data_IF_436499284958
#
_entry.id   IF_436499284958
#
_cell.length_a   1.000
_cell.length_b   1.000
_cell.length_c   1.000
_cell.angle_alpha   90.00
_cell.angle_beta   90.00
_cell.angle_gamma   90.00
#
_symmetry.space_group_name_H-M   'P 1'
#
loop_
_entity.id
_entity.type
_entity.pdbx_description
1 polymer ?
#
# COMPACT_ATOMS: atom_id res chain seq x y z
N UNK A 1 50.30 63.43 -134.44
CA UNK A 1 51.36 62.99 -134.77
C UNK A 1 51.20 63.49 -136.30
N UNK A 2 50.51 63.50 -137.31
CA UNK A 2 50.50 63.62 -138.68
C UNK A 2 50.49 65.34 -138.90
N UNK A 3 49.82 66.04 -138.11
CA UNK A 3 50.01 67.35 -138.47
C UNK A 3 51.48 67.97 -138.26
N UNK A 4 52.47 67.37 -137.49
CA UNK A 4 53.58 68.16 -137.81
C UNK A 4 54.20 67.95 -138.62
N UNK A 5 54.06 66.78 -139.56
CA UNK A 5 55.13 66.63 -141.01
C UNK A 5 54.49 67.09 -142.16
N UNK A 6 53.73 68.25 -141.81
CA UNK A 6 53.05 69.33 -142.82
C UNK A 6 53.17 70.50 -142.92
N UNK A 7 54.16 70.69 -141.92
CA UNK A 7 54.13 72.36 -141.43
C UNK A 7 54.69 73.20 -142.72
N UNK A 8 54.46 73.26 -143.89
CA UNK A 8 55.32 74.28 -144.56
C UNK A 8 56.00 75.56 -144.24
N UNK A 9 56.37 76.09 -142.94
CA UNK A 9 56.93 77.16 -142.50
C UNK A 9 57.66 76.91 -141.09
N UNK A 10 58.54 77.08 -140.42
CA UNK A 10 59.04 76.95 -139.21
C UNK A 10 57.83 77.92 -138.12
N UNK A 11 56.98 79.23 -138.77
CA UNK A 11 56.24 79.52 -138.12
C UNK A 11 54.95 78.80 -138.32
N UNK A 12 54.38 77.76 -138.77
CA UNK A 12 53.20 76.69 -139.04
C UNK A 12 53.30 76.02 -137.78
N UNK A 13 55.08 75.48 -137.87
CA UNK A 13 55.00 74.56 -136.61
C UNK A 13 54.69 74.89 -135.03
N UNK A 14 55.41 76.54 -134.97
CA UNK A 14 55.61 76.83 -133.97
C UNK A 14 53.86 76.79 -133.50
N UNK A 15 53.11 77.24 -133.93
CA UNK A 15 51.71 77.52 -134.01
C UNK A 15 50.74 76.14 -133.59
N UNK A 16 51.50 75.29 -134.53
CA UNK A 16 50.84 73.67 -133.81
C UNK A 16 51.07 72.87 -132.78
N UNK A 17 52.19 73.34 -132.80
CA UNK A 17 52.82 73.02 -131.00
C UNK A 17 52.16 73.85 -129.93
N UNK A 18 51.87 75.01 -130.53
CA UNK A 18 51.65 75.64 -129.70
C UNK A 18 49.86 75.78 -129.49
N UNK A 19 49.74 75.65 -130.31
CA UNK A 19 47.99 74.78 -129.93
C UNK A 19 47.95 73.56 -129.35
N UNK A 20 48.78 72.48 -129.72
CA UNK A 20 48.39 71.43 -128.88
C UNK A 20 49.75 71.60 -127.30
N UNK A 21 49.81 72.23 -126.98
CA UNK A 21 50.25 72.91 -125.34
C UNK A 21 49.22 73.63 -124.91
N UNK A 22 48.36 73.02 -124.60
CA UNK A 22 47.74 73.74 -123.79
C UNK A 22 48.17 73.50 -122.18
N UNK A 23 48.91 75.25 -121.86
CA UNK A 23 49.43 74.98 -120.56
C UNK A 23 48.25 74.77 -119.41
N UNK A 24 48.65 73.14 -118.73
CA UNK A 24 47.76 73.65 -118.03
C UNK A 24 48.05 74.73 -116.98
N UNK A 25 46.76 75.08 -115.91
CA UNK A 25 46.94 76.39 -115.18
C UNK A 25 47.24 75.80 -114.22
N UNK A 26 48.68 75.32 -113.96
CA UNK A 26 49.37 75.00 -112.74
C UNK A 26 49.15 75.62 -111.29
N UNK A 27 49.51 77.08 -111.76
CA UNK A 27 49.21 77.80 -111.08
C UNK A 27 47.92 77.68 -110.01
N UNK A 28 46.87 77.73 -110.49
CA UNK A 28 45.80 77.52 -109.66
C UNK A 28 45.75 76.05 -109.64
N UNK A 29 45.75 75.10 -109.86
CA UNK A 29 46.29 73.37 -109.38
C UNK A 29 47.57 74.02 -108.10
N UNK A 30 47.94 74.43 -107.99
CA UNK A 30 49.23 74.59 -107.08
C UNK A 30 48.92 75.49 -105.63
N UNK A 31 48.02 76.50 -106.15
CA UNK A 31 47.23 77.13 -104.96
C UNK A 31 46.04 76.33 -104.57
N UNK A 32 45.04 75.23 -105.07
CA UNK A 32 44.12 74.53 -104.94
C UNK A 32 45.04 73.76 -103.44
N UNK A 33 46.10 73.09 -104.26
CA UNK A 33 47.06 72.01 -103.11
C UNK A 33 47.58 72.54 -102.03
N UNK A 34 47.89 73.58 -101.94
CA UNK A 34 48.05 74.85 -100.58
C UNK A 34 46.92 74.38 -99.86
N UNK A 35 46.36 75.14 -100.13
CA UNK A 35 44.67 75.02 -99.35
C UNK A 35 43.90 73.37 -99.01
N UNK A 36 44.41 72.62 -99.68
CA UNK A 36 43.56 71.28 -99.16
C UNK A 36 45.10 71.00 -98.59
N UNK A 37 46.14 70.99 -98.42
CA UNK A 37 47.31 70.56 -97.82
C UNK A 37 47.08 71.30 -95.94
N UNK A 38 46.88 72.65 -96.33
CA UNK A 38 46.63 73.48 -94.52
C UNK A 38 45.30 72.75 -94.23
N UNK A 39 44.16 72.73 -94.64
CA UNK A 39 42.98 71.89 -94.54
C UNK A 39 43.13 70.73 -93.97
N UNK A 40 44.44 69.53 -94.47
CA UNK A 40 44.96 68.19 -93.87
C UNK A 40 45.53 68.60 -92.93
N UNK A 41 46.22 69.46 -92.70
CA UNK A 41 47.37 69.89 -91.61
C UNK A 41 46.27 70.15 -90.36
N UNK A 42 45.44 71.36 -90.32
CA UNK A 42 44.35 71.59 -89.53
C UNK A 42 43.59 70.08 -89.19
N UNK A 43 43.10 69.20 -89.79
CA UNK A 43 42.43 67.96 -89.53
C UNK A 43 42.83 67.13 -88.36
N UNK A 44 44.25 67.16 -89.11
CA UNK A 44 45.19 66.34 -88.26
C UNK A 44 45.64 66.38 -87.13
N UNK A 45 45.91 68.12 -86.80
CA UNK A 45 46.45 68.82 -85.63
C UNK A 45 44.85 68.41 -84.61
N UNK A 46 43.04 68.62 -85.27
CA UNK A 46 41.95 67.86 -84.50
C UNK A 46 41.86 66.54 -84.09
N UNK A 47 42.73 66.06 -84.90
CA UNK A 47 42.95 64.42 -84.68
C UNK A 47 43.59 64.05 -83.26
N UNK A 48 44.47 64.83 -83.51
CA UNK A 48 45.69 64.62 -82.83
C UNK A 48 45.13 65.03 -81.34
N UNK A 49 44.73 66.00 -81.04
CA UNK A 49 44.02 66.62 -80.13
C UNK A 49 43.01 65.94 -79.42
N UNK A 50 42.09 64.98 -80.27
CA UNK A 50 40.69 64.24 -80.01
C UNK A 50 41.83 62.83 -79.51
N UNK A 51 42.87 62.56 -79.85
CA UNK A 51 43.75 60.98 -79.95
C UNK A 51 44.03 61.27 -78.43
N UNK A 52 44.68 62.47 -77.75
CA UNK A 52 45.57 62.67 -76.73
C UNK A 52 44.20 62.83 -75.79
N UNK A 53 42.96 63.62 -75.58
CA UNK A 53 41.81 63.38 -74.84
C UNK A 53 41.16 61.93 -74.70
N UNK A 54 40.92 61.16 -76.04
CA UNK A 54 40.29 59.96 -75.85
C UNK A 54 41.54 58.73 -74.83
N UNK A 55 42.85 59.08 -75.07
CA UNK A 55 44.25 58.54 -74.46
C UNK A 55 44.47 58.93 -73.01
N UNK A 56 43.51 60.07 -72.52
CA UNK A 56 43.92 60.31 -70.88
C UNK A 56 42.18 59.76 -70.35
N UNK A 57 40.99 59.94 -71.13
CA UNK A 57 40.17 59.29 -71.26
C UNK A 57 40.07 57.73 -70.85
N UNK A 58 41.10 56.79 -71.40
CA UNK A 58 41.64 54.99 -71.09
C UNK A 58 42.01 55.52 -70.09
N UNK A 59 43.45 56.01 -69.57
CA UNK A 59 43.91 56.34 -68.60
C UNK A 59 43.18 56.39 -67.30
N UNK A 60 42.65 57.40 -67.23
CA UNK A 60 40.98 57.30 -65.84
C UNK A 60 40.14 56.11 -65.64
N UNK A 61 39.69 55.66 -66.96
CA UNK A 61 38.58 54.69 -67.06
C UNK A 61 39.69 53.29 -66.50
N UNK A 62 40.50 53.25 -66.69
CA UNK A 62 41.95 52.38 -66.55
C UNK A 62 41.93 52.06 -64.47
N UNK A 63 42.32 53.58 -63.89
CA UNK A 63 42.32 53.72 -63.27
C UNK A 63 41.07 53.50 -61.97
N UNK A 64 39.69 53.91 -62.65
CA UNK A 64 38.72 53.87 -61.87
C UNK A 64 38.19 52.55 -61.69
N UNK A 65 38.66 51.42 -62.80
CA UNK A 65 38.10 50.20 -62.63
C UNK A 65 39.27 49.50 -61.72
N UNK A 66 40.38 49.46 -61.99
CA UNK A 66 41.31 48.86 -60.94
C UNK A 66 40.89 49.25 -59.32
N UNK A 67 40.82 50.77 -58.81
CA UNK A 67 40.02 51.11 -57.59
C UNK A 67 38.46 50.06 -57.39
N UNK A 68 37.67 49.89 -58.26
CA UNK A 68 36.28 49.24 -58.24
C UNK A 68 36.30 47.71 -58.41
N UNK A 69 37.59 47.14 -58.66
CA UNK A 69 38.52 45.79 -58.74
C UNK A 69 38.74 45.45 -57.17
N UNK A 70 39.61 46.77 -56.55
CA UNK A 70 40.03 46.24 -55.50
C UNK A 70 38.62 46.54 -54.11
N UNK A 71 38.18 47.47 -54.55
CA UNK A 71 36.99 47.74 -53.71
C UNK A 71 35.59 46.55 -53.60
N UNK A 72 35.89 45.81 -54.44
CA UNK A 72 35.09 44.39 -54.68
C UNK A 72 35.81 43.20 -53.93
N UNK A 73 36.85 43.31 -54.22
CA UNK A 73 37.55 42.10 -53.91
C UNK A 73 37.67 42.62 -51.64
N UNK A 74 37.67 43.70 -51.14
CA UNK A 74 37.37 43.64 -49.79
C UNK A 74 36.04 43.11 -49.12
N UNK A 75 35.19 43.76 -50.25
CA UNK A 75 33.55 43.37 -50.02
C UNK A 75 32.82 41.61 -49.87
N UNK A 76 33.89 41.41 -50.98
CA UNK A 76 34.11 39.82 -51.37
C UNK A 76 34.84 38.89 -49.82
N UNK A 77 35.61 39.68 -49.70
CA UNK A 77 36.36 39.26 -48.04
C UNK A 77 35.11 39.30 -47.28
N UNK A 78 35.14 39.98 -46.72
CA UNK A 78 33.86 40.63 -45.62
C UNK A 78 32.56 40.18 -45.52
N UNK A 79 32.13 39.52 -47.10
CA UNK A 79 30.85 38.84 -47.23
C UNK A 79 31.16 37.35 -47.05
N UNK A 80 32.41 36.89 -46.93
CA UNK A 80 33.25 35.59 -46.66
C UNK A 80 33.13 35.26 -44.93
N UNK A 81 33.61 36.81 -44.30
CA UNK A 81 33.40 36.86 -42.89
C UNK A 81 31.81 36.81 -43.14
N UNK A 82 31.10 37.50 -42.65
CA UNK A 82 29.88 37.59 -42.66
C UNK A 82 28.93 36.22 -42.52
N UNK A 83 29.57 35.08 -43.80
CA UNK A 83 29.29 34.33 -43.78
C UNK A 83 29.37 33.44 -43.35
N UNK A 84 30.24 33.69 -42.23
CA UNK A 84 31.18 32.78 -40.91
C UNK A 84 30.37 33.29 -39.80
N UNK A 85 30.54 33.94 -39.77
CA UNK A 85 29.73 34.62 -38.42
C UNK A 85 28.42 34.09 -38.49
N UNK A 86 27.60 34.19 -39.96
CA UNK A 86 26.40 33.53 -39.38
C UNK A 86 26.07 31.75 -39.49
N UNK A 87 27.17 31.59 -40.29
CA UNK A 87 27.08 29.82 -40.31
C UNK A 87 27.26 29.06 -38.37
N UNK A 88 28.23 29.92 -37.77
CA UNK A 88 28.63 29.48 -36.68
C UNK A 88 26.99 29.47 -35.29
N UNK A 89 26.48 30.41 -35.10
CA UNK A 89 25.49 30.65 -34.44
C UNK A 89 24.42 29.89 -34.89
N UNK A 90 24.22 29.45 -36.47
CA UNK A 90 22.76 28.90 -37.14
C UNK A 90 23.29 27.54 -36.58
N UNK A 91 24.62 26.88 -36.53
CA UNK A 91 24.66 25.20 -36.04
C UNK A 91 24.49 25.67 -33.93
N UNK A 92 24.79 26.50 -33.83
CA UNK A 92 24.26 26.47 -32.48
C UNK A 92 22.96 26.35 -31.89
N UNK A 93 22.13 27.11 -32.63
CA UNK A 93 20.71 27.45 -32.36
C UNK A 93 20.17 26.22 -32.77
N UNK A 94 20.60 25.37 -33.92
CA UNK A 94 20.36 24.26 -34.51
C UNK A 94 20.06 22.80 -32.78
N UNK A 95 21.75 22.92 -32.72
CA UNK A 95 21.79 22.57 -31.84
C UNK A 95 21.32 22.28 -30.35
N UNK A 96 20.40 23.50 -29.96
CA UNK A 96 19.99 23.73 -28.99
C UNK A 96 18.70 23.60 -28.57
N UNK A 97 18.18 23.71 -30.38
CA UNK A 97 16.92 23.38 -30.57
C UNK A 97 16.74 21.74 -30.30
N UNK A 98 17.59 21.09 -30.32
CA UNK A 98 17.28 19.98 -30.46
C UNK A 98 17.29 19.25 -29.04
N UNK A 99 18.73 20.07 -28.09
CA UNK A 99 18.43 19.86 -26.94
C UNK A 99 17.34 20.03 -26.27
N UNK A 100 16.60 21.43 -26.62
CA UNK A 100 15.60 22.06 -25.77
C UNK A 100 14.09 21.15 -26.16
N UNK A 101 13.80 20.62 -27.64
CA UNK A 101 13.22 19.62 -28.33
C UNK A 101 12.77 18.33 -26.83
N UNK A 102 14.58 17.62 -26.86
CA UNK A 102 14.34 16.53 -25.83
C UNK A 102 13.82 17.10 -24.02
N UNK A 103 14.73 17.58 -23.91
CA UNK A 103 14.45 18.24 -22.80
C UNK A 103 12.94 18.57 -22.14
N UNK A 104 12.08 19.26 -23.15
CA UNK A 104 10.63 19.29 -23.16
C UNK A 104 10.03 17.74 -23.20
N UNK A 105 10.43 16.92 -24.34
CA UNK A 105 9.78 15.39 -23.93
C UNK A 105 10.14 14.89 -23.05
N UNK A 106 11.37 15.09 -21.89
CA UNK A 106 11.19 14.31 -20.82
C UNK A 106 10.61 14.90 -19.89
N UNK A 107 10.74 16.02 -19.62
CA UNK A 107 9.71 16.89 -18.89
C UNK A 107 8.38 16.77 -18.77
N UNK A 108 7.51 16.35 -20.14
CA UNK A 108 6.27 15.94 -20.36
C UNK A 108 6.26 14.68 -19.98
N UNK A 109 7.30 14.11 -20.33
CA UNK A 109 6.79 12.12 -19.83
C UNK A 109 7.01 12.29 -18.10
N UNK A 110 8.02 13.36 -17.38
CA UNK A 110 7.93 13.45 -15.84
C UNK A 110 6.47 13.66 -15.85
N UNK A 111 5.66 15.13 -15.94
CA UNK A 111 4.85 15.45 -15.70
C UNK A 111 3.51 14.37 -15.78
N UNK A 112 3.53 13.66 -16.64
CA UNK A 112 2.38 13.25 -16.82
C UNK A 112 2.69 11.46 -16.58
N UNK A 113 3.72 11.32 -15.79
CA UNK A 113 3.91 10.47 -14.97
C UNK A 113 3.29 10.91 -13.48
N UNK A 114 4.08 11.76 -12.82
CA UNK A 114 3.52 12.59 -11.88
C UNK A 114 1.76 12.99 -11.57
N UNK A 115 1.12 13.20 -12.86
CA UNK A 115 -0.17 13.23 -12.94
C UNK A 115 -0.59 12.29 -12.84
N UNK A 116 -0.37 11.08 -13.16
CA UNK A 116 -0.62 9.56 -13.21
C UNK A 116 -0.52 9.19 -11.15
N UNK A 117 0.46 9.10 -10.96
CA UNK A 117 0.96 9.01 -9.09
C UNK A 117 -0.51 9.85 -8.43
N UNK A 118 -0.24 11.19 -9.16
CA UNK A 118 -1.63 12.07 -8.13
C UNK A 118 -3.04 11.32 -8.23
N UNK A 119 -3.55 10.58 -9.59
CA UNK A 119 -4.69 10.42 -9.58
C UNK A 119 -5.24 9.51 -8.92
N UNK A 120 -3.65 8.24 -8.52
CA UNK A 120 -3.65 6.95 -7.82
C UNK A 120 -4.14 7.45 -6.49
N UNK A 121 -2.92 8.22 -6.09
CA UNK A 121 -2.95 8.67 -4.52
C UNK A 121 -4.48 9.20 -4.66
N UNK A 122 -5.02 10.25 -4.92
CA UNK A 122 -6.32 10.52 -4.65
C UNK A 122 -7.19 9.58 -4.51
N UNK A 123 -7.76 8.24 -5.44
CA UNK A 123 -8.24 7.28 -5.43
C UNK A 123 -7.87 6.45 -4.30
N UNK A 124 -6.67 6.00 -3.67
CA UNK A 124 -6.55 5.32 -2.48
C UNK A 124 -7.02 6.38 -0.93
N UNK A 125 -6.90 7.92 -1.19
CA UNK A 125 -7.50 8.41 -0.18
C UNK A 125 -9.29 8.25 -0.13
N UNK A 126 -9.82 8.72 -1.20
CA UNK A 126 -10.88 8.60 -1.60
C UNK A 126 -11.59 7.07 -0.48
N UNK A 127 -10.60 6.13 -0.99
CA UNK A 127 -10.69 4.27 -0.38
C UNK A 127 -10.66 4.61 1.23
N UNK A 128 -9.73 5.09 1.71
CA UNK A 128 -9.38 5.60 3.17
C UNK A 128 -10.71 6.31 3.90
N UNK A 129 -11.14 7.53 3.28
CA UNK A 129 -12.26 8.48 3.51
C UNK A 129 -13.24 7.54 3.83
N UNK A 130 -13.81 6.00 2.87
CA UNK A 130 -15.13 5.44 3.30
C UNK A 130 -14.66 4.62 4.71
N UNK A 131 -13.34 4.02 4.35
CA UNK A 131 -13.36 3.17 5.82
C UNK A 131 -13.02 4.11 6.99
N UNK A 132 -12.90 5.02 6.85
CA UNK A 132 -12.57 5.92 8.64
C UNK A 132 -14.36 6.32 8.76
N UNK A 133 -15.17 6.72 7.61
CA UNK A 133 -16.91 6.82 8.03
C UNK A 133 -17.48 5.40 8.12
N UNK A 134 -16.75 4.19 7.32
CA UNK A 134 -17.79 3.01 8.35
C UNK A 134 -17.04 2.51 9.32
N UNK A 135 -15.57 2.83 10.18
CA UNK A 135 -15.43 2.28 11.21
C UNK A 135 -15.95 3.25 12.36
N UNK A 136 -16.41 4.92 12.18
CA UNK A 136 -16.66 5.67 12.77
C UNK A 136 -18.07 4.98 13.32
N UNK A 137 -18.44 4.94 12.24
CA UNK A 137 -20.33 4.00 12.57
C UNK A 137 -20.27 3.12 13.38
N UNK A 138 -19.11 2.18 13.43
CA UNK A 138 -19.25 0.97 13.63
C UNK A 138 -18.72 1.52 15.32
N UNK A 139 -17.91 2.19 15.55
CA UNK A 139 -17.48 2.49 17.04
C UNK A 139 -18.74 3.30 17.83
N UNK A 140 -19.72 4.07 17.20
CA UNK A 140 -20.27 4.66 18.02
C UNK A 140 -21.60 2.99 18.16
N UNK A 141 -21.95 2.69 17.02
CA UNK A 141 -22.45 0.97 17.59
C UNK A 141 -22.36 0.51 18.67
N UNK A 142 -20.76 0.09 18.84
CA UNK A 142 -19.90 -0.12 19.97
C UNK A 142 -20.64 0.24 21.33
N UNK A 143 -19.92 1.67 20.91
CA UNK A 143 -20.20 2.58 22.36
C UNK A 143 -21.65 2.18 22.93
N UNK A 144 -22.80 2.75 22.07
CA UNK A 144 -23.99 2.28 22.47
C UNK A 144 -24.60 0.43 22.85
N UNK A 145 -23.80 -0.21 22.23
CA UNK A 145 -23.89 -1.62 22.79
C UNK A 145 -23.14 -1.90 24.41
N UNK A 146 -22.10 -1.32 24.36
CA UNK A 146 -21.63 -0.82 25.78
C UNK A 146 -21.99 -0.31 27.10
N UNK A 147 -22.96 0.91 26.67
CA UNK A 147 -23.84 1.31 27.75
C UNK A 147 -24.96 0.65 28.35
N UNK A 148 -25.17 -0.37 26.87
CA UNK A 148 -26.65 -0.98 27.62
C UNK A 148 -26.25 -2.38 28.46
N UNK A 149 -24.56 -3.14 28.14
CA UNK A 149 -23.93 -3.98 29.05
C UNK A 149 -23.74 -3.30 30.67
N UNK A 150 -23.21 -1.81 30.60
CA UNK A 150 -23.14 -0.98 31.84
C UNK A 150 -24.55 -1.20 32.34
N UNK A 151 -25.33 -0.51 31.89
CA UNK A 151 -26.52 -0.75 32.40
C UNK A 151 -26.91 -2.21 33.11
N UNK A 152 -26.86 -3.36 32.52
CA UNK A 152 -27.47 -4.60 33.13
C UNK A 152 -25.85 -4.99 34.37
N UNK A 153 -25.02 -4.79 33.78
CA UNK A 153 -24.09 -4.92 35.06
C UNK A 153 -24.24 -4.08 36.29
N UNK A 154 -25.05 -2.91 35.95
CA UNK A 154 -25.73 -2.02 37.23
C UNK A 154 -26.47 -2.80 37.65
N UNK A 155 -27.39 -3.28 37.40
CA UNK A 155 -28.76 -3.75 37.76
C UNK A 155 -28.71 -5.22 38.49
N UNK A 156 -27.60 -6.08 37.63
CA UNK A 156 -26.52 -7.44 38.58
C UNK A 156 -26.21 -6.70 40.02
N UNK A 157 -24.91 -6.09 39.61
CA UNK A 157 -24.98 -5.56 41.09
C UNK A 157 -25.54 -5.28 42.39
N UNK A 158 -26.86 -4.65 41.87
CA UNK A 158 -27.85 -4.01 42.27
C UNK A 158 -28.67 -5.14 42.87
N UNK A 159 -28.78 -6.11 42.02
CA UNK A 159 -29.47 -7.31 42.92
C UNK A 159 -28.61 -7.87 43.79
N UNK A 160 -27.06 -8.28 43.82
CA UNK A 160 -26.44 -9.27 44.45
C UNK A 160 -25.79 -8.43 46.01
N UNK A 161 -26.51 -6.93 46.05
CA UNK A 161 -26.14 -6.19 46.93
C UNK A 161 -27.47 -6.41 47.55
N UNK A 162 -28.91 -6.32 46.80
CA UNK A 162 -30.31 -6.80 47.57
C UNK A 162 -30.53 -8.05 48.22
N UNK A 163 -29.40 -8.98 47.65
CA UNK A 163 -29.99 -10.27 48.10
C UNK A 163 -29.00 -10.65 49.67
N UNK A 164 -27.84 -9.64 49.35
CA UNK A 164 -26.55 -9.71 50.45
C UNK A 164 -27.48 -9.17 51.52
N UNK A 165 -28.15 -8.28 51.47
CA UNK A 165 -29.18 -7.12 52.78
C UNK A 165 -29.72 -8.50 53.02
N UNK A 166 -30.69 -9.00 52.21
CA UNK A 166 -31.62 -9.75 52.56
C UNK A 166 -31.24 -11.24 53.35
N UNK A 167 -30.21 -11.62 53.41
CA UNK A 167 -29.39 -12.70 53.84
C UNK A 167 -29.31 -12.92 55.22
N UNK A 168 -28.82 -10.74 55.26
CA UNK A 168 -28.09 -10.70 57.39
C UNK A 168 -28.93 -10.76 58.25
N UNK A 169 -30.52 -10.68 58.28
CA UNK A 169 -31.04 -11.07 59.36
C UNK A 169 -31.30 -12.27 59.64
N UNK A 170 -32.61 -13.36 58.97
CA UNK A 170 -33.20 -13.84 59.38
C UNK A 170 -32.50 -15.35 58.35
N UNK A 171 -32.40 -14.81 57.43
CA UNK A 171 -31.09 -16.15 56.59
C UNK A 171 -30.04 -16.47 57.50
N UNK A 172 -29.31 -15.87 57.76
CA UNK A 172 -27.70 -16.03 58.56
C UNK A 172 -28.18 -16.28 59.91
N UNK A 173 -28.97 -16.07 60.21
CA UNK A 173 -29.73 -16.83 61.76
C UNK A 173 -30.11 -17.95 61.49
N UNK A 174 -30.75 -18.76 60.69
CA UNK A 174 -31.08 -20.20 60.07
C UNK A 174 -30.17 -20.89 59.31
N UNK A 175 -28.76 -20.57 59.08
CA UNK A 175 -28.08 -21.11 58.69
C UNK A 175 -27.19 -21.39 60.01
N UNK A 176 -27.02 -20.36 60.64
CA UNK A 176 -25.97 -20.46 61.74
C UNK A 176 -27.37 -21.65 63.42
N UNK A 177 -28.38 -21.53 63.27
CA UNK A 177 -28.93 -22.90 63.62
C UNK A 177 -28.80 -23.92 62.97
N UNK A 178 -29.25 -24.08 61.87
CA UNK A 178 -28.64 -25.15 61.42
C UNK A 178 -27.32 -25.73 61.49
N UNK A 179 -26.23 -24.73 61.65
CA UNK A 179 -24.75 -25.47 61.79
C UNK A 179 -24.26 -26.24 63.27
N UNK A 180 -25.09 -25.37 64.01
CA UNK A 180 -24.80 -25.60 65.35
C UNK A 180 -25.51 -26.94 65.98
N UNK A 181 -26.68 -27.31 64.92
CA UNK A 181 -27.43 -28.47 64.89
C UNK A 181 -26.81 -30.25 64.41
N UNK A 182 -26.05 -29.48 63.34
CA UNK A 182 -25.32 -30.48 62.98
C UNK A 182 -24.05 -30.95 63.72
N UNK A 183 -23.63 -29.95 64.27
CA UNK A 183 -22.31 -29.90 65.11
C UNK A 183 -22.85 -30.67 66.34
N UNK A 184 -23.92 -30.83 67.13
CA UNK A 184 -24.37 -31.49 68.44
C UNK A 184 -24.49 -32.66 67.73
N UNK A 185 -25.71 -33.23 66.79
CA UNK A 185 -25.70 -34.41 66.34
C UNK A 185 -24.28 -35.21 65.66
N UNK A 186 -23.36 -34.64 65.29
CA UNK A 186 -21.75 -34.90 65.28
C UNK A 186 -21.29 -35.40 66.04
N UNK A 187 -21.26 -34.55 67.28
CA UNK A 187 -21.07 -34.75 69.11
C UNK A 187 -21.65 -36.01 69.52
N UNK A 188 -23.09 -36.11 68.97
CA UNK A 188 -24.50 -37.24 69.81
C UNK A 188 -23.52 -38.58 69.23
N UNK A 189 -23.41 -38.74 68.10
CA UNK A 189 -23.09 -39.99 66.96
C UNK A 189 -21.46 -39.96 67.90
N UNK A 190 -20.68 -39.47 68.17
CA UNK A 190 -19.08 -39.61 68.26
C UNK A 190 -19.17 -40.19 69.67
N UNK A 191 -20.25 -39.48 70.61
CA UNK A 191 -20.38 -40.05 71.97
C UNK A 191 -21.17 -41.58 71.94
N UNK A 192 -22.02 -42.12 71.35
CA UNK A 192 -22.91 -43.15 71.15
C UNK A 192 -21.48 -44.74 70.56
N UNK A 193 -20.76 -43.90 69.66
CA UNK A 193 -19.76 -44.46 69.23
C UNK A 193 -18.66 -44.57 70.25
N UNK A 194 -18.35 -43.75 71.00
CA UNK A 194 -17.54 -44.24 72.30
C UNK A 194 -17.90 -45.57 73.60
N UNK A 195 -19.07 -45.00 73.72
CA UNK A 195 -20.03 -45.84 74.29
C UNK A 195 -19.96 -47.96 74.05
N UNK A 196 -20.58 -48.14 72.30
CA UNK A 196 -20.42 -49.15 71.89
C UNK A 196 -18.80 -49.43 71.64
N UNK A 197 -17.98 -48.97 71.54
CA UNK A 197 -16.69 -49.41 71.29
C UNK A 197 -16.04 -49.66 72.88
N UNK A 198 -16.39 -49.36 74.14
CA UNK A 198 -15.92 -49.45 75.31
C UNK A 198 -16.45 -50.56 76.02
N UNK A 199 -17.81 -50.99 75.65
CA UNK A 199 -19.03 -52.08 76.11
C UNK A 199 -18.89 -53.27 75.22
N UNK A 200 -18.91 -52.78 73.69
CA UNK A 200 -18.71 -54.25 73.06
C UNK A 200 -20.08 -55.23 73.25
N UNK A 201 -21.22 -54.90 74.02
CA UNK A 201 -22.51 -55.43 73.92
C UNK A 201 -23.26 -55.04 74.92
N UNK A 202 -24.76 -54.62 74.04
CA UNK A 202 -26.06 -54.66 74.27
C UNK A 202 -26.66 -55.40 75.07
N UNK A 203 -27.14 -55.04 76.57
CA UNK A 203 -27.38 -56.30 77.31
C UNK A 203 -28.20 -56.82 77.20
N UNK A 204 -28.75 -57.89 76.57
CA UNK A 204 -30.74 -58.86 76.11
C UNK A 204 -30.63 -59.44 77.11
N UNK A 205 -31.62 -59.29 78.18
CA UNK A 205 -32.01 -59.92 79.08
C UNK A 205 -32.96 -60.77 78.55
N UNK A 206 -33.61 -61.72 79.05
CA UNK A 206 -34.20 -63.46 79.34
C UNK A 206 -35.65 -62.82 78.37
N UNK A 207 -35.98 -63.47 77.11
CA UNK A 207 -37.18 -62.82 76.35
C UNK A 207 -38.25 -62.76 77.35
N UNK A 208 -38.55 -63.61 78.45
CA UNK A 208 -39.44 -63.79 79.73
C UNK A 208 -39.41 -62.49 80.41
N UNK A 209 -38.36 -62.25 80.87
CA UNK A 209 -38.19 -61.05 81.58
C UNK A 209 -38.76 -59.76 80.65
N UNK A 210 -38.26 -59.63 79.37
CA UNK A 210 -38.59 -58.46 78.68
C UNK A 210 -40.59 -58.59 78.02
N UNK A 211 -40.89 -59.59 77.95
CA UNK A 211 -42.43 -59.57 77.96
C UNK A 211 -42.91 -59.46 79.40
N UNK A 212 -42.28 -59.56 80.59
CA UNK A 212 -43.14 -59.02 81.69
C UNK A 212 -43.42 -57.73 81.55
N UNK A 213 -42.43 -57.43 81.54
CA UNK A 213 -41.90 -55.89 81.41
C UNK A 213 -42.70 -54.90 80.07
N UNK A 214 -42.94 -55.49 79.07
CA UNK A 214 -43.53 -55.43 78.22
C UNK A 214 -45.62 -55.41 78.35
N UNK A 215 -45.96 -56.22 79.31
CA UNK A 215 -47.18 -56.25 79.86
C UNK A 215 -47.11 -55.25 81.08
N UNK A 216 -46.19 -54.71 81.86
CA UNK A 216 -46.27 -53.39 82.26
C UNK A 216 -46.37 -53.71 84.02
N UNK A 217 -45.79 -55.01 84.25
CA UNK A 217 -45.14 -55.80 85.09
C UNK A 217 -43.64 -55.68 85.77
N UNK A 218 -43.64 -55.18 87.06
CA UNK A 218 -42.84 -54.79 88.05
C UNK A 218 -41.23 -55.90 88.13
N UNK A 219 -39.80 -56.30 87.22
CA UNK A 219 -39.05 -56.55 87.85
C UNK A 219 -38.26 -56.21 88.64
N UNK A 220 -37.87 -56.39 90.02
CA UNK A 220 -37.19 -56.10 90.92
C UNK A 220 -35.42 -55.99 90.37
N UNK A 221 -35.12 -54.94 90.26
CA UNK A 221 -33.36 -54.10 89.93
C UNK A 221 -33.05 -54.13 88.49
N UNK A 222 -34.19 -53.42 87.95
CA UNK A 222 -34.08 -53.38 86.56
C UNK A 222 -34.79 -52.36 85.85
N UNK A 223 -34.06 -51.29 85.05
CA UNK A 223 -34.61 -50.07 84.82
C UNK A 223 -35.82 -49.71 83.90
N UNK A 224 -36.72 -49.43 83.70
CA UNK A 224 -38.30 -49.80 82.95
C UNK A 224 -37.62 -49.36 81.51
N UNK A 225 -36.86 -47.89 81.56
CA UNK A 225 -36.73 -47.94 79.57
C UNK A 225 -35.85 -48.41 79.55
N UNK A 226 -34.99 -49.34 80.17
CA UNK A 226 -34.14 -50.29 79.19
C UNK A 226 -35.12 -51.56 79.22
N UNK A 227 -35.47 -52.28 79.97
CA UNK A 227 -36.85 -53.03 80.04
C UNK A 227 -37.87 -53.08 78.34
N UNK A 228 -38.41 -51.71 78.52
CA UNK A 228 -39.26 -51.05 77.36
C UNK A 228 -38.50 -51.15 76.04
N UNK A 229 -36.92 -50.67 75.86
CA UNK A 229 -36.43 -50.61 74.94
C UNK A 229 -36.33 -52.77 74.36
N UNK A 230 -35.79 -53.36 75.44
CA UNK A 230 -35.32 -54.76 75.19
C UNK A 230 -36.94 -55.44 74.56
N UNK A 231 -37.88 -55.05 75.34
CA UNK A 231 -39.89 -55.57 74.82
C UNK A 231 -39.29 -55.14 73.29
N UNK A 232 -39.43 -53.92 73.06
CA UNK A 232 -39.18 -53.70 71.31
C UNK A 232 -38.24 -54.24 70.54
N UNK A 233 -36.96 -54.42 70.98
CA UNK A 233 -36.23 -55.07 69.98
C UNK A 233 -36.28 -56.45 69.94
N UNK A 234 -36.75 -57.61 71.51
CA UNK A 234 -37.07 -58.44 71.18
C UNK A 234 -38.73 -58.93 70.14
N UNK A 235 -39.80 -58.20 70.14
CA UNK A 235 -40.91 -57.22 68.92
C UNK A 235 -40.14 -57.80 67.59
N UNK A 236 -39.55 -56.49 67.24
CA UNK A 236 -38.77 -56.41 66.00
C UNK A 236 -37.73 -57.68 65.61
N UNK A 237 -37.07 -58.06 66.36
CA UNK A 237 -36.16 -59.92 66.19
C UNK A 237 -37.45 -60.77 65.96
N UNK A 238 -38.43 -61.12 66.91
CA UNK A 238 -39.25 -62.20 66.46
C UNK A 238 -40.22 -61.93 64.73
N UNK A 239 -40.19 -61.08 64.90
CA UNK A 239 -40.91 -60.17 63.33
C UNK A 239 -39.61 -60.75 62.36
N UNK A 240 -38.88 -60.21 62.38
CA UNK A 240 -37.88 -60.39 61.42
C UNK A 240 -37.48 -62.00 60.83
N UNK A 241 -36.76 -62.39 62.51
CA UNK A 241 -36.21 -63.46 61.96
C UNK A 241 -36.82 -64.51 63.20
N UNK A 242 -38.16 -65.24 63.07
CA UNK A 242 -38.69 -66.20 63.37
C UNK A 242 -38.21 -67.74 64.09
N UNK A 243 -37.08 -67.76 63.06
CA UNK A 243 -36.58 -69.17 63.73
C UNK A 243 -35.60 -68.98 64.48
N UNK A 244 -35.13 -68.03 64.38
CA UNK A 244 -34.08 -67.37 65.71
C UNK A 244 -34.84 -67.73 67.49
N UNK A 245 -35.82 -67.47 67.33
CA UNK A 245 -36.64 -67.06 68.81
C UNK A 245 -37.45 -68.07 69.20
N UNK A 246 -36.84 -69.86 68.33
CA UNK A 246 -37.80 -71.30 69.01
C UNK A 246 -36.13 -71.55 70.14
N UNK A 247 -36.57 -71.02 71.09
CA UNK A 247 -35.72 -71.82 72.57
C UNK A 247 -36.32 -73.42 72.90
N UNK A 248 -35.72 -74.43 72.27
CA UNK A 248 -36.38 -75.65 72.86
C UNK A 248 -36.57 -75.64 74.78
N UNK A 249 -37.60 -76.05 75.40
CA UNK A 249 -37.66 -76.39 76.75
C UNK A 249 -36.23 -77.05 77.21
N UNK A 250 -35.23 -76.83 77.65
CA UNK A 250 -34.03 -77.03 78.53
C UNK A 250 -32.94 -76.82 78.15
N UNK A 251 -32.13 -76.05 79.62
CA UNK A 251 -30.78 -75.67 79.80
C UNK A 251 -31.10 -74.16 79.49
N UNK A 252 -30.18 -73.39 80.16
CA UNK A 252 -29.99 -71.64 80.37
C UNK A 252 -28.61 -71.65 79.33
N UNK A 253 -28.94 -71.53 77.88
CA UNK A 253 -27.88 -71.10 77.09
C UNK A 253 -28.55 -69.15 77.21
N UNK A 254 -26.85 -68.34 77.60
CA UNK A 254 -26.87 -67.26 76.94
C UNK A 254 -26.66 -67.09 75.60
N UNK A 255 -27.47 -66.34 74.92
CA UNK A 255 -27.36 -66.54 73.51
C UNK A 255 -26.82 -64.51 73.67
N UNK A 256 -25.53 -64.81 73.10
CA UNK A 256 -24.74 -63.77 72.42
C UNK A 256 -25.36 -63.04 71.14
N UNK A 257 -25.43 -61.88 71.34
CA UNK A 257 -25.60 -61.33 69.82
C UNK A 257 -24.27 -60.81 69.37
N UNK A 258 -23.17 -61.35 68.52
CA UNK A 258 -22.31 -60.95 67.95
C UNK A 258 -22.91 -59.91 66.89
N UNK A 259 -22.67 -58.55 67.31
CA UNK A 259 -22.88 -57.40 65.88
C UNK A 259 -21.27 -57.69 65.22
N UNK A 260 -21.32 -58.37 64.45
CA UNK A 260 -19.92 -57.84 63.34
C UNK A 260 -19.64 -56.95 62.36
N UNK A 261 -19.11 -56.02 63.05
CA UNK A 261 -18.89 -54.65 62.24
C UNK A 261 -18.03 -55.31 60.56
N UNK A 262 -19.65 -55.16 59.65
CA UNK A 262 -19.21 -55.30 58.45
C UNK A 262 -17.60 -54.70 58.09
N UNK A 263 -16.48 -55.07 58.01
CA UNK A 263 -15.51 -55.02 57.62
C UNK A 263 -16.05 -54.53 55.70
N UNK A 264 -16.18 -53.13 55.95
CA UNK A 264 -16.32 -52.42 54.51
C UNK A 264 -14.57 -52.75 53.58
N UNK A 265 -14.11 -54.02 53.24
CA UNK A 265 -13.30 -54.29 52.30
C UNK A 265 -14.16 -54.62 50.95
N UNK A 266 -14.06 -54.13 49.96
CA UNK A 266 -13.92 -53.94 48.50
C UNK A 266 -13.72 -55.16 47.87
N UNK A 267 -14.13 -54.83 46.38
CA UNK A 267 -13.85 -55.76 45.27
C UNK A 267 -14.46 -57.29 45.42
N UNK A 268 -14.93 -58.06 44.79
CA UNK A 268 -15.23 -57.39 42.94
C UNK A 268 -15.45 -59.22 42.00
N UNK A 269 -16.20 -58.55 41.03
CA UNK A 269 -16.30 -59.82 40.28
C UNK A 269 -17.51 -59.62 39.52
N UNK A 270 -18.17 -59.18 38.25
CA UNK A 270 -18.10 -59.83 36.49
C UNK A 270 -19.25 -59.86 36.14
N UNK A 271 -19.67 -59.74 35.51
CA UNK A 271 -20.66 -60.85 34.36
C UNK A 271 -20.44 -60.00 33.37
N UNK A 272 -19.21 -60.46 32.34
CA UNK A 272 -18.78 -59.92 31.26
C UNK A 272 -19.80 -60.24 29.87
N UNK A 273 -20.17 -59.56 29.15
CA UNK A 273 -20.28 -59.87 27.64
C UNK A 273 -20.23 -58.56 27.41
N UNK A 274 -19.09 -58.01 26.18
CA UNK A 274 -18.36 -57.96 24.97
C UNK A 274 -19.15 -57.07 23.98
N UNK A 275 -18.08 -56.09 24.52
CA UNK A 275 -17.36 -55.55 23.25
C UNK A 275 -16.91 -56.28 21.81
N UNK A 276 -16.86 -55.54 20.76
CA UNK A 276 -15.76 -54.38 20.28
C UNK A 276 -16.26 -53.19 19.47
N UNK A 277 -15.63 -52.40 19.06
CA UNK A 277 -14.43 -51.92 18.65
C UNK A 277 -14.05 -50.23 18.24
N UNK A 278 -13.63 -49.41 18.04
CA UNK A 278 -11.65 -49.60 18.75
C UNK A 278 -11.81 -47.32 18.74
N UNK A 279 -11.42 -47.44 20.26
CA UNK A 279 -10.43 -46.09 19.88
C UNK A 279 -9.17 -46.64 19.64
N UNK A 280 -8.06 -45.88 19.05
CA UNK A 280 -7.48 -44.87 19.97
C UNK A 280 -6.86 -43.93 19.57
N UNK A 281 -6.63 -42.71 19.24
CA UNK A 281 -5.72 -41.54 20.02
C UNK A 281 -4.18 -41.28 19.73
N UNK A 282 -3.77 -40.71 20.17
CA UNK A 282 -3.76 -38.89 20.23
C UNK A 282 -2.59 -38.20 19.56
N UNK A 283 -2.27 -36.90 20.07
CA UNK A 283 -1.80 -35.82 20.28
C UNK A 283 -0.44 -35.94 19.28
N UNK A 284 -0.23 -34.84 19.11
CA UNK A 284 1.30 -34.11 18.60
C UNK A 284 1.69 -33.85 17.67
N UNK A 285 1.92 -32.70 16.69
CA UNK A 285 3.35 -31.64 16.32
C UNK A 285 2.07 -30.49 16.57
#
# INVERSE_FOLDING_TARGET
HQAILHAESASALVDILRGQYQHPNSSAELAQLRVDLHSAEASNASFQKRLGSAQDQVVQLKMQLETSEQECHLWNREVDKSIGLITSPRKVLTASGAELKQTRLAQSAGVTATRSALRAAERMVKGRDEEIVALSKSIVERDDAYKILQGVSAKHFQQHQEIALSLDDNGSHKLRHAKKTIDEMRETILRQKRVISRQGFVPMHDPHLAAAAGAGLDVPGMDPASLKLNARLCRLLAERFPEVMRIPDREDQVVGLRICLRQSRSTGAEASASRPAATPTPGSS
#
